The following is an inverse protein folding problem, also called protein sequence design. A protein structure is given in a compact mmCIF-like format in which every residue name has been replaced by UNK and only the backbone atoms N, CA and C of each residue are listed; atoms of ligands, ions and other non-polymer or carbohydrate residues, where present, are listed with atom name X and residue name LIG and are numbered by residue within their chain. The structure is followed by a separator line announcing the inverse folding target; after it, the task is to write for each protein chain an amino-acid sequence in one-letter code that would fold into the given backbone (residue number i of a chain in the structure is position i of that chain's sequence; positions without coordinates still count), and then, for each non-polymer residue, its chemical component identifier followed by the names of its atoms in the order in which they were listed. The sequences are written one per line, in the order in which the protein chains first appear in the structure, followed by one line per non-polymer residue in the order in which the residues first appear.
data_IF_088874277009
#
_entry.id   IF_088874277009
#
_cell.length_a   1.000
_cell.length_b   1.000
_cell.length_c   1.000
_cell.angle_alpha   90.00
_cell.angle_beta   90.00
_cell.angle_gamma   90.00
#
_symmetry.space_group_name_H-M   'P 1'
#
loop_
_entity.id
_entity.type
_entity.pdbx_description
1 polymer ?
#
# COMPACT_ATOMS: atom_id res chain seq x y z
N UNK A 1 -2.28 -5.50 -9.16
CA UNK A 1 -2.94 -5.08 -8.96
C UNK A 1 -4.35 -6.47 -8.44
N UNK A 2 -4.73 -5.66 -6.59
CA UNK A 2 -5.89 -6.31 -5.89
C UNK A 2 -6.54 -5.15 -6.06
N UNK A 3 -8.25 -5.95 -5.91
CA UNK A 3 -9.41 -5.88 -5.33
C UNK A 3 -9.66 -6.25 -4.49
N UNK A 4 -10.77 -5.26 -3.60
CA UNK A 4 -11.05 -6.19 -2.42
C UNK A 4 -12.81 -6.44 -2.38
N UNK A 5 -13.29 -7.43 -2.81
CA UNK A 5 -14.67 -7.08 -2.65
C UNK A 5 -15.50 -7.98 -1.46
N UNK A 6 -16.24 -7.29 -1.15
CA UNK A 6 -16.93 -7.60 -0.04
C UNK A 6 -18.97 -7.62 -0.42
N UNK A 7 -19.77 -8.42 -0.58
CA UNK A 7 -20.70 -8.73 -0.75
C UNK A 7 -20.97 -8.29 -2.14
N UNK A 8 -20.51 -8.61 -3.03
CA UNK A 8 -20.17 -8.73 -4.22
C UNK A 8 -20.21 -7.17 -5.08
N UNK A 9 -19.72 -5.99 -3.84
CA UNK A 9 -19.21 -4.74 -3.98
C UNK A 9 -17.52 -4.50 -3.91
N UNK A 10 -16.60 -4.04 -5.04
CA UNK A 10 -15.44 -3.73 -5.02
C UNK A 10 -15.80 -2.67 -3.80
N UNK A 11 -14.55 -2.36 -2.42
CA UNK A 11 -14.68 -1.84 -1.22
C UNK A 11 -13.57 -1.02 -1.50
N UNK A 12 -12.47 -0.85 -2.64
CA UNK A 12 -10.85 -1.08 -2.45
C UNK A 12 -10.48 -1.81 -3.18
N UNK A 13 -9.10 -1.07 -3.84
CA UNK A 13 -8.00 -1.45 -4.69
C UNK A 13 -6.89 -1.02 -4.17
N UNK A 14 -5.70 -1.57 -4.35
CA UNK A 14 -4.33 -1.07 -4.71
C UNK A 14 -3.25 -2.03 -5.57
N UNK A 15 -2.97 -0.84 -6.57
CA UNK A 15 -1.86 -1.16 -7.64
C UNK A 15 -0.72 -0.81 -7.50
N UNK A 16 -0.01 -1.62 -7.70
CA UNK A 16 1.52 -2.24 -7.81
C UNK A 16 2.45 -2.18 -8.91
N UNK A 17 3.41 -1.60 -8.86
CA UNK A 17 4.35 -2.53 -9.85
C UNK A 17 5.58 -2.97 -9.70
N UNK A 18 6.84 -3.62 -10.26
CA UNK A 18 8.20 -3.98 -10.03
C UNK A 18 8.65 -2.63 -11.17
N UNK A 19 10.05 -2.07 -10.55
CA UNK A 19 10.51 -0.78 -11.28
C UNK A 19 11.95 -1.52 -11.38
N UNK A 20 12.56 -1.21 -12.44
CA UNK A 20 13.40 -1.97 -13.20
C UNK A 20 15.01 -2.32 -12.38
N UNK A 21 14.85 -1.08 -10.80
CA UNK A 21 15.78 -1.32 -10.04
C UNK A 21 15.27 -2.48 -8.65
N UNK A 22 14.36 -3.29 -9.08
CA UNK A 22 14.13 -4.57 -8.39
C UNK A 22 12.79 -3.78 -7.16
N UNK A 23 12.53 -2.87 -6.98
CA UNK A 23 11.55 -2.86 -5.82
C UNK A 23 10.47 -2.65 -6.29
N UNK A 24 9.40 -3.40 -5.39
CA UNK A 24 8.18 -2.89 -5.51
C UNK A 24 7.43 -1.69 -5.38
N UNK A 25 6.46 -1.15 -6.24
CA UNK A 25 6.50 0.44 -6.08
C UNK A 25 4.15 0.31 -6.17
N UNK A 26 3.92 1.37 -5.00
CA UNK A 26 2.92 0.73 -4.53
C UNK A 26 2.41 2.40 -5.31
N UNK A 27 1.34 2.30 -5.95
CA UNK A 27 1.44 3.42 -7.26
C UNK A 27 -0.35 4.23 -6.66
N UNK A 28 -1.73 3.25 -6.14
CA UNK A 28 -2.09 3.76 -5.74
C UNK A 28 -3.13 2.17 -4.65
N UNK A 29 -3.54 3.22 -3.45
CA UNK A 29 -4.27 2.45 -2.44
C UNK A 29 -5.38 2.98 -2.17
N UNK A 30 -6.92 2.75 -2.45
CA UNK A 30 -7.73 3.44 -1.85
C UNK A 30 -8.52 2.47 -1.67
N UNK A 31 -9.55 2.90 -0.46
CA UNK A 31 -10.88 2.36 0.03
C UNK A 31 -12.10 2.99 -0.35
N UNK A 32 -13.28 2.75 -0.40
CA UNK A 32 -14.56 3.56 -0.34
C UNK A 32 -14.71 4.16 0.57
N UNK A 33 -14.58 5.79 0.43
CA UNK A 33 -15.50 6.35 2.32
C UNK A 33 -15.92 5.95 3.27
N UNK A 34 -17.41 5.60 3.09
CA UNK A 34 -18.12 4.50 3.94
C UNK A 34 -17.30 3.26 4.12
N UNK A 35 -16.17 2.24 3.16
CA UNK A 35 -15.83 1.45 4.22
C UNK A 35 -14.59 1.55 5.00
N UNK A 36 -13.98 3.11 4.81
CA UNK A 36 -12.82 3.24 5.55
C UNK A 36 -13.11 2.85 7.35
N UNK A 37 -11.53 2.96 7.73
CA UNK A 37 -11.67 2.74 9.45
C UNK A 37 -12.23 1.29 9.98
N UNK A 38 -12.32 0.00 9.06
CA UNK A 38 -12.94 -1.78 8.74
C UNK A 38 -11.65 -1.65 8.84
N UNK A 39 -10.39 -1.88 8.80
CA UNK A 39 -9.47 -2.51 8.43
C UNK A 39 -9.16 -2.83 7.04
N UNK A 40 -9.87 -2.59 5.76
CA UNK A 40 -9.47 -2.93 4.32
C UNK A 40 -8.52 -2.59 3.77
N UNK A 41 -7.97 -1.42 4.03
CA UNK A 41 -6.78 -0.89 3.81
C UNK A 41 -5.25 -1.34 4.66
N UNK A 42 -5.69 -2.46 5.11
CA UNK A 42 -4.50 -2.98 5.95
C UNK A 42 -4.62 -4.40 5.46
N UNK A 43 -5.93 -5.22 4.55
CA UNK A 43 -5.91 -6.42 4.27
C UNK A 43 -5.14 -5.80 2.40
N UNK A 44 -5.58 -4.56 2.02
CA UNK A 44 -5.09 -4.30 0.85
C UNK A 44 -3.23 -4.11 0.75
N UNK A 45 -3.30 -3.37 1.74
CA UNK A 45 -1.89 -3.27 1.88
C UNK A 45 -0.36 -4.63 2.41
N UNK A 46 -1.57 -5.62 3.13
CA UNK A 46 -0.98 -6.41 3.18
C UNK A 46 -0.91 -7.95 1.60
N UNK A 47 -1.68 -8.00 1.17
CA UNK A 47 -1.65 -8.61 0.20
C UNK A 47 -0.66 -7.74 -0.93
N UNK A 48 -0.82 -6.99 -1.25
CA UNK A 48 0.36 -6.78 -1.88
C UNK A 48 1.62 -6.53 -1.30
N UNK A 49 2.01 -6.42 0.06
CA UNK A 49 3.40 -7.10 0.26
C UNK A 49 3.32 -8.73 0.46
N UNK A 50 2.53 -9.20 0.12
CA UNK A 50 3.18 -10.65 0.22
C UNK A 50 3.22 -10.74 -1.07
N UNK A 51 2.02 -10.80 -2.06
CA UNK A 51 2.81 -10.60 -3.49
C UNK A 51 3.92 -9.97 -3.77
N UNK A 52 4.20 -8.78 -3.54
CA UNK A 52 5.65 -8.23 -3.86
C UNK A 52 7.04 -8.83 -3.13
N UNK A 53 7.05 -9.47 -2.03
CA UNK A 53 7.43 -10.72 -1.63
C UNK A 53 7.91 -12.05 -2.08
N UNK A 54 6.89 -12.32 -2.44
CA UNK A 54 6.47 -13.39 -3.54
C UNK A 54 7.26 -13.07 -4.74
N UNK A 55 7.61 -12.06 -5.39
CA UNK A 55 8.08 -11.64 -6.23
C UNK A 55 9.51 -11.63 -6.53
N UNK A 56 9.95 -11.96 -5.18
CA UNK A 56 11.83 -11.54 -5.19
C UNK A 56 12.12 -9.98 -4.97
N UNK A 57 10.90 -9.04 -4.98
CA UNK A 57 11.72 -7.40 -4.71
C UNK A 57 12.43 -7.49 -3.72
N UNK A 58 13.82 -6.20 -3.81
CA UNK A 58 14.24 -6.06 -2.89
C UNK A 58 13.66 -5.28 -1.98
N UNK A 59 12.60 -4.85 -1.73
CA UNK A 59 12.08 -3.92 -0.82
C UNK A 59 10.38 -3.27 -1.43
N UNK A 60 9.53 -2.35 -0.61
CA UNK A 60 8.47 -1.45 -1.07
C UNK A 60 8.65 -0.28 -1.23
N UNK A 61 8.48 0.63 -2.15
CA UNK A 61 8.41 2.01 -2.15
C UNK A 61 7.01 2.46 -2.41
N UNK A 62 6.98 4.00 -1.73
CA UNK A 62 5.97 4.89 -2.51
C UNK A 62 5.71 5.79 -1.80
N UNK A 63 5.28 7.03 -1.89
CA UNK A 63 5.14 8.91 -2.09
C UNK A 63 3.78 8.94 -1.42
N UNK A 64 3.69 9.44 -0.20
CA UNK A 64 2.57 9.50 0.91
C UNK A 64 1.95 10.96 -0.02
N UNK A 65 0.77 10.75 -0.38
CA UNK A 65 -0.22 11.82 -0.45
C UNK A 65 -0.02 12.77 0.84
N UNK A 66 0.50 13.51 1.27
CA UNK A 66 0.40 13.94 2.61
C UNK A 66 -1.14 15.40 2.39
N UNK A 67 -0.97 15.84 0.93
CA UNK A 67 -2.01 17.16 0.85
C UNK A 67 -3.21 16.63 1.59
N UNK A 68 -3.79 15.24 1.04
CA UNK A 68 -5.17 14.66 1.15
C UNK A 68 -5.29 14.19 2.37
N UNK A 69 -4.28 13.25 2.82
CA UNK A 69 -4.47 12.26 4.12
C UNK A 69 -3.46 12.41 5.02
N UNK A 70 -3.17 13.76 6.27
CA UNK A 70 -2.05 14.27 6.96
C UNK A 70 -1.55 12.82 7.39
N UNK A 71 -2.65 12.10 7.79
CA UNK A 71 -2.06 10.67 8.64
C UNK A 71 -1.98 9.51 7.94
N UNK A 72 -1.50 9.78 6.50
CA UNK A 72 -0.64 8.35 6.21
C UNK A 72 0.19 8.24 6.05
N UNK A 73 1.56 8.94 6.61
CA UNK A 73 2.34 8.48 6.97
C UNK A 73 2.82 7.40 8.29
N UNK A 74 1.60 7.94 9.07
CA UNK A 74 1.83 7.37 10.42
C UNK A 74 1.63 5.99 10.31
N UNK A 75 0.38 5.89 9.61
CA UNK A 75 -0.13 4.55 9.30
C UNK A 75 0.57 3.76 8.43
N UNK A 76 1.57 4.27 7.54
CA UNK A 76 2.31 3.15 6.91
C UNK A 76 3.43 3.10 8.20
N UNK A 77 4.05 3.88 8.93
CA UNK A 77 5.16 3.70 9.64
C UNK A 77 4.59 2.23 10.66
N UNK A 78 3.31 2.49 11.23
CA UNK A 78 2.91 1.57 12.11
C UNK A 78 2.66 -0.39 11.15
N UNK A 79 3.19 0.11 9.81
CA UNK A 79 3.67 -1.00 8.72
C UNK A 79 4.77 -1.79 8.76
N UNK A 80 5.58 -0.82 9.36
CA UNK A 80 7.55 -0.97 9.34
C UNK A 80 7.47 -0.25 7.96
N UNK A 81 6.95 0.46 7.36
CA UNK A 81 7.84 1.92 6.56
C UNK A 81 8.46 2.35 7.04
N UNK A 82 9.83 2.91 7.00
CA UNK A 82 10.87 4.06 7.09
C UNK A 82 10.24 5.37 6.16
N UNK A 83 10.43 6.40 6.56
CA UNK A 83 9.86 7.76 5.61
C UNK A 83 11.55 8.14 5.63
N UNK A 84 12.05 7.68 3.86
CA UNK A 84 13.06 8.49 4.17
C UNK A 84 13.17 9.58 2.66
N UNK A 85 13.31 10.70 3.26
CA UNK A 85 12.80 11.94 2.35
C UNK A 85 11.59 11.79 2.32
N UNK A 86 11.13 11.73 0.98
CA UNK A 86 9.56 11.81 0.51
C UNK A 86 8.78 10.41 0.00
N UNK A 87 9.93 9.46 0.16
CA UNK A 87 8.86 8.01 0.07
C UNK A 87 9.09 7.22 1.32
N UNK A 88 8.20 6.39 1.29
CA UNK A 88 7.81 5.23 2.51
C UNK A 88 8.76 4.06 1.73
N UNK A 89 9.33 3.56 2.64
CA UNK A 89 10.19 2.28 2.42
C UNK A 89 10.08 1.21 3.17
N UNK A 90 9.68 0.00 2.93
CA UNK A 90 9.80 -0.96 3.42
C UNK A 90 10.83 -2.16 2.87
N UNK A 91 11.90 -2.49 3.87
CA UNK A 91 12.94 -3.32 3.55
C UNK A 91 12.69 -4.55 4.37
N UNK A 92 12.54 -5.63 3.45
CA UNK A 92 12.78 -7.77 3.69
C UNK A 92 14.07 -7.79 4.54
#
# INVERSE_FOLDING_TARGET
MFELIVQNEIVGEIVFSIAPDGFGVINLIEVKPNCRGKGFGNQLLNEAIAQLKCQGVKGIRLTPIKTKTPFIVDWYKKKGFVLNRDRMLLTF
#
